data_IF_569800098702
#
_entry.id   IF_569800098702
#
_cell.length_a   1.000
_cell.length_b   1.000
_cell.length_c   1.000
_cell.angle_alpha   90.00
_cell.angle_beta   90.00
_cell.angle_gamma   90.00
#
_symmetry.space_group_name_H-M   'P 1'
#
loop_
_entity.id
_entity.type
_entity.pdbx_description
1 polymer ?
#
# COMPACT_ATOMS: atom_id res chain seq x y z
N UNK A 1 -2.91 -12.21 -19.16
CA UNK A 1 -2.50 -11.08 -18.53
C UNK A 1 -1.31 -10.25 -19.59
N UNK A 2 -0.20 -11.04 -19.85
CA UNK A 2 0.92 -10.76 -20.91
C UNK A 2 0.06 -9.91 -22.42
N UNK A 3 -0.62 -10.76 -22.61
CA UNK A 3 -1.42 -10.30 -23.73
C UNK A 3 -2.13 -9.02 -24.01
N UNK A 4 -2.87 -8.52 -23.34
CA UNK A 4 -2.98 -7.48 -23.06
C UNK A 4 -2.05 -6.32 -22.89
N UNK A 5 -1.49 -6.64 -22.35
CA UNK A 5 -0.25 -5.49 -21.61
C UNK A 5 0.48 -5.06 -22.94
N UNK A 6 0.80 -6.26 -23.93
CA UNK A 6 1.78 -6.11 -25.07
C UNK A 6 0.42 -5.69 -25.75
N UNK A 7 -0.53 -5.68 -26.41
CA UNK A 7 -1.89 -5.22 -27.08
C UNK A 7 -1.88 -3.42 -26.80
N UNK A 8 -1.92 -3.11 -25.41
CA UNK A 8 -1.90 -1.83 -25.05
C UNK A 8 -0.61 -0.86 -25.02
N UNK A 9 0.88 -2.00 -24.92
CA UNK A 9 1.95 -0.95 -25.83
C UNK A 9 2.40 -0.92 -26.70
N UNK A 10 1.64 -1.67 -27.55
CA UNK A 10 1.67 -1.66 -29.24
C UNK A 10 1.23 -0.33 -29.72
N UNK A 11 -0.12 -0.31 -29.14
CA UNK A 11 -1.08 0.90 -29.49
C UNK A 11 0.15 2.37 -29.46
N UNK A 12 0.91 2.40 -28.55
CA UNK A 12 2.01 3.52 -28.67
C UNK A 12 2.60 3.90 -29.75
N UNK A 13 2.66 2.88 -30.54
CA UNK A 13 3.11 3.37 -31.90
C UNK A 13 4.48 2.79 -31.46
N UNK A 14 5.55 2.64 -32.75
CA UNK A 14 7.30 2.89 -32.81
C UNK A 14 7.99 3.49 -32.29
N UNK A 15 7.35 5.20 -32.22
CA UNK A 15 8.23 6.50 -31.53
C UNK A 15 8.46 5.77 -29.71
N UNK A 16 9.75 6.37 -29.32
CA UNK A 16 10.14 6.46 -28.10
C UNK A 16 8.92 7.26 -27.10
N UNK A 17 8.28 6.62 -26.45
CA UNK A 17 7.47 7.15 -25.47
C UNK A 17 8.11 8.54 -24.34
N UNK A 18 7.11 8.98 -24.36
CA UNK A 18 7.84 10.09 -23.58
C UNK A 18 7.08 10.02 -21.93
N UNK A 19 7.69 10.53 -20.97
CA UNK A 19 7.28 9.91 -19.74
C UNK A 19 5.58 10.56 -19.31
N UNK A 20 5.21 11.10 -19.80
CA UNK A 20 3.78 12.05 -19.76
C UNK A 20 2.79 10.41 -20.28
N UNK A 21 3.06 10.02 -21.22
CA UNK A 21 2.53 8.79 -21.99
C UNK A 21 2.22 7.66 -21.51
N UNK A 22 3.35 7.41 -20.27
CA UNK A 22 3.38 6.63 -19.70
C UNK A 22 2.62 6.33 -18.41
N UNK A 23 2.70 7.88 -17.48
CA UNK A 23 1.21 8.01 -16.53
C UNK A 23 -0.29 8.37 -17.16
N UNK A 24 -0.30 8.45 -18.16
CA UNK A 24 -1.81 8.89 -18.49
C UNK A 24 -2.53 8.11 -19.85
N UNK A 25 -1.57 7.38 -20.47
CA UNK A 25 -1.89 6.51 -21.84
C UNK A 25 -1.84 5.10 -21.61
N UNK A 26 -1.60 4.42 -20.47
CA UNK A 26 -1.19 2.72 -20.03
C UNK A 26 -1.85 2.49 -19.04
N UNK A 27 -3.47 2.36 -18.58
CA UNK A 27 -4.44 2.15 -17.45
C UNK A 27 -4.05 0.78 -17.01
N UNK A 28 -3.65 -0.31 -18.07
CA UNK A 28 -3.08 -1.48 -17.29
C UNK A 28 -2.02 -2.31 -17.12
N UNK A 29 -1.11 -0.76 -17.90
CA UNK A 29 0.58 -0.77 -17.37
C UNK A 29 0.34 -0.46 -15.72
N UNK A 30 -0.15 0.79 -15.55
CA UNK A 30 -0.14 1.18 -14.35
C UNK A 30 -0.66 0.29 -13.07
N UNK A 31 -1.77 -0.73 -13.67
CA UNK A 31 -2.47 -1.20 -12.33
C UNK A 31 -1.23 -2.57 -12.38
N UNK A 32 -0.47 -2.80 -13.34
CA UNK A 32 0.07 -3.81 -13.29
C UNK A 32 1.36 -3.48 -12.09
N UNK A 33 1.25 -2.09 -12.34
CA UNK A 33 2.87 -1.65 -11.90
C UNK A 33 2.30 -1.61 -10.24
N UNK A 34 1.52 -0.91 -9.65
CA UNK A 34 0.38 -0.74 -8.67
C UNK A 34 0.54 -2.41 -8.02
N UNK A 35 -0.17 -2.88 -8.24
CA UNK A 35 -0.34 -4.63 -7.87
C UNK A 35 0.95 -5.24 -7.72
N UNK A 36 2.06 -4.96 -8.78
CA UNK A 36 3.05 -5.50 -8.46
C UNK A 36 4.01 -4.42 -7.12
N UNK A 37 3.98 -3.43 -7.06
CA UNK A 37 4.18 -3.13 -5.53
C UNK A 37 3.44 -3.23 -4.08
N UNK A 38 2.40 -3.75 -4.33
CA UNK A 38 1.32 -4.12 -3.10
C UNK A 38 1.48 -5.13 -3.06
N UNK A 39 2.28 -6.21 -4.07
CA UNK A 39 2.86 -7.56 -3.30
C UNK A 39 4.26 -7.73 -3.14
N UNK A 40 5.04 -6.80 -3.94
CA UNK A 40 6.46 -6.70 -3.84
C UNK A 40 7.33 -5.34 -3.58
N UNK A 41 6.39 -4.91 -2.05
CA UNK A 41 6.80 -3.63 -1.72
C UNK A 41 8.46 -3.47 -1.34
N UNK A 42 9.18 -2.76 -2.15
CA UNK A 42 10.54 -2.39 -1.53
C UNK A 42 10.82 -2.23 -0.43
N UNK A 43 10.07 -1.54 0.35
CA UNK A 43 10.07 -0.50 1.44
C UNK A 43 9.41 -1.64 2.49
N UNK A 44 9.73 -2.61 3.36
CA UNK A 44 8.85 -3.52 4.52
C UNK A 44 7.98 -2.79 5.35
N UNK A 45 8.28 -1.78 6.01
CA UNK A 45 7.55 -0.79 7.09
C UNK A 45 8.32 0.55 6.75
N UNK A 46 6.63 1.50 6.86
CA UNK A 46 7.22 2.70 7.27
C UNK A 46 7.04 2.75 9.16
N UNK A 47 8.01 3.76 8.95
CA UNK A 47 8.06 4.08 10.84
C UNK A 47 7.54 5.86 10.81
N UNK A 48 7.15 5.80 11.80
CA UNK A 48 6.56 7.17 12.14
C UNK A 48 7.15 7.51 14.06
N UNK A 49 6.81 8.30 14.47
CA UNK A 49 6.96 9.10 15.63
C UNK A 49 5.03 9.82 15.92
N UNK A 50 4.76 9.42 16.83
CA UNK A 50 3.97 10.59 17.44
C UNK A 50 4.28 11.42 17.61
N UNK A 51 3.53 13.13 17.01
CA UNK A 51 4.26 14.57 17.69
C UNK A 51 3.88 14.99 18.85
N UNK A 52 2.36 14.60 19.16
CA UNK A 52 1.81 14.58 20.33
C UNK A 52 0.91 13.57 20.68
N UNK A 53 0.33 13.74 21.94
CA UNK A 53 -0.68 12.17 21.68
C UNK A 53 -1.96 12.55 21.45
N UNK A 54 -2.14 10.92 20.28
CA UNK A 54 -3.33 10.99 19.60
C UNK A 54 -4.27 9.58 19.52
N UNK A 55 -5.22 9.30 19.28
CA UNK A 55 -6.31 8.43 19.01
C UNK A 55 -6.59 7.77 17.61
N UNK A 56 -5.90 6.58 17.39
CA UNK A 56 -6.31 6.09 16.35
C UNK A 56 -7.49 5.16 15.82
N UNK A 57 -8.24 5.72 15.50
CA UNK A 57 -10.01 4.84 15.57
C UNK A 57 -9.64 3.43 14.52
N UNK A 58 -9.78 2.32 15.05
CA UNK A 58 -9.61 1.10 14.55
C UNK A 58 -10.93 0.86 13.58
N UNK A 59 -10.71 0.29 12.08
CA UNK A 59 -11.87 0.06 11.27
C UNK A 59 -12.74 -1.05 11.34
N UNK A 60 -12.36 -2.09 12.61
CA UNK A 60 -13.07 -3.04 12.92
C UNK A 60 -12.54 -3.03 14.52
N UNK A 61 -13.36 -2.85 15.45
CA UNK A 61 -12.96 -3.38 16.56
C UNK A 61 -12.11 -4.77 17.02
N UNK A 62 -11.14 -4.91 18.19
CA UNK A 62 -10.55 -5.42 18.39
C UNK A 62 -10.62 -6.30 19.81
N UNK A 63 -10.78 -7.59 19.59
CA UNK A 63 -10.78 -8.05 21.45
C UNK A 63 -9.12 -8.36 21.77
N UNK A 64 -9.42 -7.35 22.93
CA UNK A 64 -7.97 -8.18 23.99
C UNK A 64 -7.52 -8.57 24.82
N UNK A 65 -6.31 -8.94 25.07
CA UNK A 65 -6.25 -10.32 25.69
C UNK A 65 -6.93 -10.40 27.43
N UNK A 66 -7.61 -9.04 27.53
CA UNK A 66 -8.22 -9.19 28.67
C UNK A 66 -9.81 -9.03 28.66
N UNK A 67 -10.25 -9.74 26.99
CA UNK A 67 -11.22 -9.58 26.76
C UNK A 67 -11.75 -8.19 26.47
N UNK A 68 -11.54 -7.47 26.23
CA UNK A 68 -12.53 -6.24 26.36
C UNK A 68 -12.19 -6.22 24.64
N UNK A 69 -13.48 -5.48 24.43
CA UNK A 69 -13.61 -4.69 22.58
C UNK A 69 -13.17 -3.12 22.57
N UNK A 70 -11.70 -3.12 21.91
CA UNK A 70 -11.27 -2.23 21.71
C UNK A 70 -11.74 -0.84 20.37
N UNK A 71 -11.94 -0.21 20.02
CA UNK A 71 -12.36 0.89 18.52
C UNK A 71 -11.56 1.58 18.73
N UNK A 72 -10.67 2.56 19.38
CA UNK A 72 -9.80 2.91 19.91
C UNK A 72 -8.20 2.99 19.69
N UNK A 73 -7.33 3.26 20.08
CA UNK A 73 -6.31 3.29 20.29
C UNK A 73 -5.53 4.78 20.50
N UNK A 74 -5.06 4.89 21.94
CA UNK A 74 -4.48 6.00 22.12
C UNK A 74 -3.00 5.71 22.37
N UNK A 75 -2.55 6.98 21.57
CA UNK A 75 -1.05 6.70 21.28
C UNK A 75 -0.36 8.41 21.85
N UNK A 76 0.58 7.72 23.00
CA UNK A 76 1.57 9.08 23.21
C UNK A 76 2.61 9.61 22.58
N UNK A 77 2.53 10.93 23.12
CA UNK A 77 3.73 11.62 21.90
C UNK A 77 4.98 10.83 22.59
N UNK A 78 6.06 10.83 21.20
CA UNK A 78 6.89 10.08 21.31
C UNK A 78 6.88 8.63 20.85
N UNK A 79 5.70 8.14 20.84
CA UNK A 79 5.82 6.55 20.40
C UNK A 79 6.21 6.28 19.16
N UNK A 80 6.96 5.09 19.00
CA UNK A 80 7.43 4.90 17.69
C UNK A 80 6.29 4.10 16.60
N UNK A 81 5.62 3.97 15.51
CA UNK A 81 4.68 3.60 15.08
C UNK A 81 5.52 2.64 14.28
N UNK A 82 5.83 1.31 13.73
CA UNK A 82 6.01 0.21 13.02
C UNK A 82 4.64 0.14 12.31
N UNK A 83 4.54 0.44 10.62
CA UNK A 83 3.48 0.21 10.03
C UNK A 83 4.00 -0.61 8.86
N UNK A 84 3.83 -1.81 8.60
CA UNK A 84 3.96 -2.90 7.37
C UNK A 84 3.55 -2.42 6.38
N UNK A 85 3.91 -2.36 5.46
CA UNK A 85 3.80 -2.54 4.19
C UNK A 85 3.32 -3.59 3.25
N UNK A 86 4.30 -4.69 3.66
CA UNK A 86 4.02 -5.89 3.13
C UNK A 86 2.36 -6.71 3.72
N UNK A 87 2.05 -7.10 2.47
CA UNK A 87 0.97 -8.18 3.10
C UNK A 87 1.35 -9.23 4.33
N UNK A 88 1.07 -9.09 5.21
CA UNK A 88 1.05 -10.38 6.26
C UNK A 88 0.56 -11.51 5.46
N UNK A 89 0.82 -12.48 4.42
CA UNK A 89 0.43 -13.20 4.74
C UNK A 89 0.64 -14.11 5.93
N UNK A 90 -0.58 -14.05 6.77
CA UNK A 90 -0.66 -14.56 8.14
C UNK A 90 -0.15 -16.40 7.65
N UNK A 91 1.23 -16.63 8.07
CA UNK A 91 1.53 -17.83 8.19
C UNK A 91 0.76 -18.40 9.30
N UNK A 92 -0.20 -19.58 9.04
CA UNK A 92 -0.97 -20.38 9.73
C UNK A 92 -0.18 -21.56 10.30
#
# INVERSE_FOLDING_TARGET
MHSKLRNELIELGPADPTCDQFSDGLPYLDAVVHETLRIHAPVREATRIADEDDVIPLSEPVRTKSGQLVENLSIAKGTVLSIPLLLSISQQ
#
